data_IF_791810204630
#
_entry.id   IF_791810204630
#
_cell.length_a   1.000
_cell.length_b   1.000
_cell.length_c   1.000
_cell.angle_alpha   90.00
_cell.angle_beta   90.00
_cell.angle_gamma   90.00
#
_symmetry.space_group_name_H-M   'P 1'
#
loop_
_entity.id
_entity.type
_entity.pdbx_description
1 polymer ?
#
# COMPACT_ATOMS: atom_id res chain seq x y z
N UNK A 1 7.12 22.01 0.25
CA UNK A 1 7.74 21.18 0.62
C UNK A 1 7.43 20.17 -0.46
N UNK A 2 8.27 19.34 -1.15
CA UNK A 2 7.89 18.42 -1.76
C UNK A 2 7.72 17.18 -1.56
N UNK A 3 6.06 16.94 -1.45
CA UNK A 3 5.74 15.48 -0.85
C UNK A 3 6.30 14.83 -1.98
N UNK A 4 6.77 13.75 -1.84
CA UNK A 4 6.86 13.01 -2.86
C UNK A 4 5.67 12.09 -3.12
N UNK A 5 4.65 13.28 -3.80
CA UNK A 5 3.78 12.52 -4.59
C UNK A 5 3.93 12.76 -5.73
N UNK A 6 3.42 11.77 -6.16
CA UNK A 6 4.03 11.09 -8.06
C UNK A 6 4.81 10.61 -7.96
N UNK A 7 5.10 9.46 -7.38
CA UNK A 7 6.14 8.44 -7.50
C UNK A 7 5.71 6.63 -8.64
N UNK A 8 5.76 6.88 -9.74
CA UNK A 8 5.63 5.36 -10.64
C UNK A 8 6.08 3.98 -9.81
N UNK A 9 5.91 3.34 -9.92
CA UNK A 9 6.22 2.25 -9.54
C UNK A 9 7.34 1.66 -10.66
N UNK A 10 7.45 1.79 -11.57
CA UNK A 10 8.78 1.85 -12.30
C UNK A 10 9.88 2.82 -12.21
N UNK A 11 9.51 3.85 -11.30
CA UNK A 11 10.66 4.54 -10.76
C UNK A 11 11.18 4.23 -9.34
N UNK A 12 10.44 3.00 -9.00
CA UNK A 12 10.81 1.84 -7.08
C UNK A 12 12.00 1.56 -7.69
N UNK A 13 12.72 1.16 -6.53
CA UNK A 13 13.70 -0.47 -6.70
C UNK A 13 12.94 -1.24 -6.64
N UNK A 14 13.38 -2.60 -6.59
CA UNK A 14 12.48 -3.46 -6.99
C UNK A 14 12.23 -3.79 -5.26
N UNK A 15 12.86 -3.80 -4.37
CA UNK A 15 12.40 -3.93 -3.09
C UNK A 15 11.95 -3.11 -2.66
N UNK A 16 12.05 -1.56 -2.71
CA UNK A 16 10.95 -0.97 -2.63
C UNK A 16 9.38 -1.02 -3.45
N UNK A 17 9.30 -1.40 -4.43
CA UNK A 17 8.06 -1.60 -5.35
C UNK A 17 7.89 -3.11 -4.66
N UNK A 18 8.30 -3.98 -4.32
CA UNK A 18 8.11 -5.56 -3.67
C UNK A 18 6.96 -4.94 -2.41
N UNK A 19 7.68 -4.04 -1.24
CA UNK A 19 7.41 -3.74 0.00
C UNK A 19 5.58 -2.58 0.17
N UNK A 20 6.22 -1.84 -1.23
CA UNK A 20 4.69 -1.33 -1.44
C UNK A 20 3.26 -2.23 -1.93
N UNK A 21 3.72 -2.99 -2.84
CA UNK A 21 3.05 -3.68 -3.78
C UNK A 21 2.14 -4.91 -2.15
N UNK A 22 3.37 -5.41 -1.26
CA UNK A 22 3.12 -5.92 -0.36
C UNK A 22 1.57 -5.27 0.85
N UNK A 23 2.06 -4.12 0.85
CA UNK A 23 0.96 -3.27 1.47
C UNK A 23 0.16 -2.78 0.91
N UNK A 24 -0.06 -2.71 -0.29
CA UNK A 24 -1.62 -3.03 -1.20
C UNK A 24 -1.97 -3.72 -1.31
N UNK A 25 -1.41 -4.63 -0.91
CA UNK A 25 -2.34 -6.42 -1.42
C UNK A 25 -2.97 -6.44 -0.05
N UNK A 26 -2.68 -6.34 0.91
CA UNK A 26 -3.09 -6.99 2.85
C UNK A 26 -4.68 -6.02 3.13
N UNK A 27 -4.41 -4.64 2.10
CA UNK A 27 -5.83 -3.62 2.19
C UNK A 27 -7.26 -4.63 2.13
N UNK A 28 -6.76 -6.13 1.43
CA UNK A 28 -7.90 -6.94 1.62
C UNK A 28 -7.77 -8.21 2.36
N UNK A 29 -9.11 -8.72 3.29
CA UNK A 29 -8.63 -9.91 3.87
C UNK A 29 -8.33 -10.92 3.32
N UNK A 30 -7.56 -11.84 3.86
CA UNK A 30 -6.74 -13.07 3.36
C UNK A 30 -8.16 -14.34 3.42
N UNK A 31 -8.02 -15.01 2.04
CA UNK A 31 -8.47 -15.92 1.60
C UNK A 31 -10.26 -15.82 1.45
N UNK A 32 -10.83 -14.28 1.47
CA UNK A 32 -12.13 -14.04 1.23
C UNK A 32 -11.69 -14.00 -0.40
N UNK A 33 -12.57 -14.14 -0.88
CA UNK A 33 -13.25 -13.76 -2.24
C UNK A 33 -14.00 -13.06 -2.43
N UNK A 34 -13.87 -11.79 -3.26
CA UNK A 34 -14.54 -10.43 -3.17
C UNK A 34 -14.77 -10.50 -4.85
N UNK A 35 -16.19 -9.13 -4.71
CA UNK A 35 -16.48 -9.29 -5.60
C UNK A 35 -15.70 -7.83 -6.49
N UNK A 36 -15.86 -7.40 -7.67
CA UNK A 36 -14.25 -6.66 -8.57
C UNK A 36 -14.80 -5.26 -7.66
N UNK A 37 -15.98 -4.38 -7.17
CA UNK A 37 -16.32 -3.50 -6.78
C UNK A 37 -16.01 -2.88 -5.47
N UNK A 38 -15.55 -4.50 -4.31
CA UNK A 38 -15.16 -4.25 -3.20
C UNK A 38 -13.91 -4.58 -3.40
N UNK A 39 -12.92 -4.74 -4.17
CA UNK A 39 -11.14 -5.11 -3.77
C UNK A 39 -11.36 -3.76 -4.44
N UNK A 40 -11.99 -2.91 -5.64
CA UNK A 40 -11.82 -1.57 -6.10
C UNK A 40 -12.03 -0.54 -5.10
N UNK A 41 -13.20 -0.34 -4.44
CA UNK A 41 -13.41 0.43 -3.69
C UNK A 41 -11.98 0.04 -2.33
N UNK A 42 -11.70 -0.89 -1.93
CA UNK A 42 -10.34 -0.79 -0.80
C UNK A 42 -9.19 -0.63 -1.56
N UNK A 43 -9.18 -0.73 -3.02
CA UNK A 43 -7.33 0.26 -3.36
C UNK A 43 -7.65 1.73 -3.56
N UNK A 44 -8.98 1.83 -3.29
CA UNK A 44 -9.29 3.73 -3.76
C UNK A 44 -9.33 4.21 -2.01
N UNK A 45 -9.45 3.48 -1.20
CA UNK A 45 -9.52 4.11 0.09
C UNK A 45 -7.73 4.19 0.48
N UNK A 46 -7.31 2.93 0.34
CA UNK A 46 -5.48 2.68 0.40
C UNK A 46 -5.01 3.91 -0.49
N UNK A 47 -5.27 3.99 -1.50
CA UNK A 47 -4.64 5.24 -2.00
C UNK A 47 -4.61 6.59 -2.16
N UNK A 48 -5.84 6.82 -1.40
CA UNK A 48 -6.29 7.96 -0.59
C UNK A 48 -5.04 8.26 0.82
N UNK A 49 -4.78 7.02 1.34
CA UNK A 49 -4.53 6.98 2.74
C UNK A 49 -3.03 6.40 2.57
N UNK A 50 -2.43 4.98 2.83
CA UNK A 50 -1.27 4.73 3.39
C UNK A 50 -0.64 4.41 1.53
N UNK A 51 -1.04 4.40 0.60
CA UNK A 51 -0.64 4.43 -0.77
C UNK A 51 -0.32 5.78 -1.51
N UNK A 52 -0.91 7.30 -0.65
CA UNK A 52 -1.46 8.35 -1.52
C UNK A 52 0.02 8.98 -1.85
N UNK A 53 1.10 8.04 -1.98
CA UNK A 53 2.59 8.27 -2.89
C UNK A 53 2.44 8.24 -3.86
N UNK A 54 2.03 7.19 -4.60
CA UNK A 54 1.63 6.37 -5.22
C UNK A 54 0.62 7.08 -6.50
N UNK A 55 0.88 7.43 -7.66
CA UNK A 55 1.03 7.71 -8.75
C UNK A 55 0.13 6.27 -9.86
N UNK A 56 -0.29 6.07 -9.58
CA UNK A 56 -1.44 5.06 -10.50
C UNK A 56 -2.76 4.67 -9.84
N UNK A 57 -3.94 4.89 -10.93
CA UNK A 57 -5.12 4.59 -10.58
C UNK A 57 -5.15 3.18 -10.02
N UNK A 58 -6.73 2.98 -9.02
CA UNK A 58 -6.84 0.99 -8.37
C UNK A 58 -6.84 0.10 -9.88
N UNK A 59 -7.33 0.89 -11.13
CA UNK A 59 -7.75 -0.06 -11.83
C UNK A 59 -6.11 -0.91 -12.22
N UNK A 60 -5.36 -0.08 -12.80
CA UNK A 60 -3.52 -0.48 -13.01
C UNK A 60 -3.38 -1.49 -11.93
N UNK A 61 -3.24 -0.21 -10.43
CA UNK A 61 -2.75 -1.28 -9.31
C UNK A 61 -3.27 -2.61 -9.16
N UNK A 62 -4.68 -2.90 -9.46
CA UNK A 62 -5.07 -3.96 -9.33
C UNK A 62 -4.55 -5.25 -10.28
N UNK A 63 -4.60 -4.59 -11.52
CA UNK A 63 -4.13 -5.45 -12.64
C UNK A 63 -2.69 -6.05 -12.21
N UNK A 64 -2.28 -5.08 -11.40
CA UNK A 64 -0.36 -5.29 -11.12
C UNK A 64 -0.15 -6.22 -10.27
N UNK A 65 -1.11 -5.88 -8.96
CA UNK A 65 -1.36 -6.91 -7.91
C UNK A 65 -1.67 -8.48 -8.68
N UNK A 66 -2.38 -8.48 -9.79
CA UNK A 66 -2.86 -10.36 -10.06
C UNK A 66 -1.52 -10.21 -11.15
N UNK A 67 -0.63 -9.27 -11.72
CA UNK A 67 0.12 -10.19 -12.68
C UNK A 67 1.62 -9.90 -12.12
N UNK A 68 1.70 -9.68 -10.55
CA UNK A 68 2.95 -9.85 -9.82
C UNK A 68 2.83 -10.68 -9.22
N UNK A 69 1.12 -11.93 -8.88
CA UNK A 69 0.73 -12.60 -7.85
C UNK A 69 0.46 -12.55 -6.65
N UNK A 70 0.42 -11.30 -6.38
CA UNK A 70 -0.32 -11.05 -4.69
C UNK A 70 -1.83 -11.68 -4.70
N UNK A 71 -2.49 -11.45 -5.55
CA UNK A 71 -4.08 -11.53 -6.05
C UNK A 71 -4.48 -12.89 -6.63
N UNK A 72 -5.62 -13.80 -6.80
CA UNK A 72 -6.12 -13.89 -7.97
C UNK A 72 -7.09 -13.60 -8.27
N UNK A 73 -7.12 -14.18 -9.46
CA UNK A 73 -8.92 -13.46 -10.15
C UNK A 73 -9.15 -14.93 -10.52
N UNK A 74 -10.65 -15.20 -10.38
CA UNK A 74 -11.24 -16.26 -10.79
C UNK A 74 -11.29 -16.36 -12.54
N UNK A 75 -11.29 -17.51 -13.20
CA UNK A 75 -11.53 -17.66 -14.38
C UNK A 75 -12.46 -17.14 -15.25
N UNK A 76 -13.53 -16.63 -14.51
CA UNK A 76 -14.41 -15.81 -15.01
C UNK A 76 -14.21 -14.03 -14.78
N UNK A 77 -13.69 -14.05 -14.28
CA UNK A 77 -13.22 -12.19 -13.88
C UNK A 77 -14.22 -12.24 -12.67
N UNK A 78 -14.73 -12.43 -12.21
CA UNK A 78 -15.68 -11.94 -10.96
C UNK A 78 -15.43 -11.94 -9.41
N UNK A 79 -14.37 -12.49 -9.59
CA UNK A 79 -14.41 -12.53 -7.94
C UNK A 79 -12.24 -12.42 -7.97
N UNK A 80 -11.77 -12.00 -6.85
CA UNK A 80 -10.64 -11.55 -6.53
C UNK A 80 -10.28 -12.11 -5.03
N UNK A 81 -8.97 -12.53 -4.84
CA UNK A 81 -8.80 -13.20 -3.41
C UNK A 81 -7.56 -13.30 -3.32
N UNK A 82 -6.78 -12.80 -2.32
CA UNK A 82 -5.84 -12.69 -1.55
C UNK A 82 -5.50 -14.37 -0.67
N UNK A 83 -4.88 -15.04 -1.76
CA UNK A 83 -4.28 -16.34 -1.31
C UNK A 83 -3.06 -16.33 -0.51
N UNK A 84 -2.36 -17.27 0.04
CA UNK A 84 -1.11 -17.47 0.38
C UNK A 84 -0.30 -17.23 -0.46
N UNK A 85 1.16 -16.99 -0.70
CA UNK A 85 1.61 -16.86 -1.61
C UNK A 85 2.68 -17.65 -1.38
N UNK A 86 3.52 -18.22 -2.60
CA UNK A 86 4.28 -18.99 -2.72
C UNK A 86 5.65 -19.28 -2.11
N UNK A 87 6.33 -20.38 -1.47
CA UNK A 87 7.04 -20.25 -0.65
C UNK A 87 8.11 -19.41 -1.38
N UNK A 88 8.47 -19.58 -2.68
CA UNK A 88 9.53 -18.55 -3.51
C UNK A 88 9.01 -17.19 -3.89
N UNK A 89 7.84 -16.91 -3.22
CA UNK A 89 7.03 -15.39 -3.56
C UNK A 89 8.24 -14.47 -2.91
N UNK A 90 9.22 -13.26 -3.64
CA UNK A 90 9.52 -12.46 -3.06
C UNK A 90 8.88 -11.44 -2.14
N UNK A 91 7.93 -11.32 -1.98
CA UNK A 91 7.08 -10.69 -1.29
C UNK A 91 6.10 -11.14 -0.02
N UNK A 92 6.93 -12.59 0.11
CA UNK A 92 5.99 -13.86 1.00
C UNK A 92 6.52 -13.46 2.28
N UNK A 93 7.66 -12.45 3.31
CA UNK A 93 7.59 -12.51 4.60
C UNK A 93 7.41 -11.10 4.65
N UNK A 94 7.36 -10.47 3.90
CA UNK A 94 6.76 -8.77 3.82
C UNK A 94 5.33 -9.24 4.49
N UNK A 95 4.16 -9.58 3.30
CA UNK A 95 3.35 -10.05 3.48
C UNK A 95 2.90 -10.61 4.65
N UNK A 96 3.42 -11.58 5.51
CA UNK A 96 3.41 -11.90 6.48
C UNK A 96 3.85 -10.63 7.77
N UNK A 97 4.67 -10.09 8.05
CA UNK A 97 4.75 -9.01 8.73
C UNK A 97 3.72 -8.43 8.34
N UNK A 98 3.64 -7.97 7.43
CA UNK A 98 2.50 -6.89 7.22
C UNK A 98 1.29 -7.31 7.94
N UNK A 99 0.51 -8.50 7.59
CA UNK A 99 -0.93 -9.15 8.47
C UNK A 99 -0.54 -9.16 9.97
N UNK A 100 0.78 -9.23 10.77
CA UNK A 100 0.78 -8.88 11.92
C UNK A 100 0.62 -7.75 12.33
N UNK A 101 0.55 -6.47 11.79
CA UNK A 101 0.18 -5.42 12.70
C UNK A 101 -0.84 -4.95 12.17
N UNK A 102 -1.17 -3.99 12.69
CA UNK A 102 -2.28 -3.35 12.72
C UNK A 102 -1.83 -1.60 11.61
N UNK A 103 -1.73 -1.80 10.10
CA UNK A 103 -1.18 -1.08 9.13
C UNK A 103 -1.61 0.59 9.59
N UNK A 104 -3.16 0.47 9.17
CA UNK A 104 -3.77 1.68 9.44
C UNK A 104 -3.19 1.98 10.78
N UNK A 105 -3.10 1.84 11.80
CA UNK A 105 -3.10 2.58 13.12
C UNK A 105 -1.36 2.91 12.69
N UNK A 106 -0.50 1.98 12.61
CA UNK A 106 0.87 2.33 12.30
C UNK A 106 1.07 3.36 11.28
N UNK A 107 0.41 3.90 10.12
CA UNK A 107 0.63 5.07 9.38
C UNK A 107 0.05 6.07 10.10
N UNK A 108 -1.23 6.37 10.99
CA UNK A 108 -1.67 7.52 11.77
C UNK A 108 -0.62 7.63 12.44
N UNK A 109 -0.28 6.91 13.34
CA UNK A 109 1.20 7.05 13.98
C UNK A 109 2.28 7.56 13.83
N UNK A 110 3.06 7.20 12.74
CA UNK A 110 3.65 8.04 11.43
C UNK A 110 3.85 9.28 11.32
N UNK A 111 2.20 9.56 11.04
CA UNK A 111 1.52 10.46 10.16
C UNK A 111 1.76 11.98 11.44
N UNK A 112 1.12 11.34 12.64
CA UNK A 112 1.20 12.46 13.37
C UNK A 112 2.34 13.16 13.71
N UNK A 113 3.49 11.98 14.23
CA UNK A 113 4.88 11.88 14.57
C UNK A 113 5.63 12.75 13.18
N UNK A 114 5.77 12.81 12.40
CA UNK A 114 5.84 13.77 11.02
C UNK A 114 5.45 15.16 11.32
N UNK A 115 4.09 15.28 11.51
CA UNK A 115 3.44 16.54 11.42
C UNK A 115 4.36 17.10 12.68
N UNK A 116 3.89 16.38 14.13
CA UNK A 116 5.00 17.04 15.15
C UNK A 116 6.74 17.83 15.20
N UNK A 117 7.01 17.02 13.96
CA UNK A 117 8.44 17.08 13.63
C UNK A 117 8.30 18.47 12.96
N UNK A 118 7.51 18.43 12.32
CA UNK A 118 7.36 19.84 11.15
C UNK A 118 6.78 20.55 12.21
N UNK A 119 5.85 20.75 12.63
CA UNK A 119 5.81 22.00 13.77
C UNK A 119 6.57 22.49 14.73
N UNK A 120 7.54 21.58 15.46
CA UNK A 120 8.58 21.92 16.06
C UNK A 120 10.09 22.62 15.36
N UNK A 121 10.60 21.94 14.56
CA UNK A 121 11.10 22.76 13.00
C UNK A 121 10.61 24.09 13.20
N UNK A 122 9.34 23.97 12.65
CA UNK A 122 8.84 25.71 12.34
C UNK A 122 8.80 26.73 13.56
N UNK A 123 8.95 26.63 14.56
CA UNK A 123 8.46 26.58 15.79
C UNK A 123 9.79 27.48 16.12
N UNK A 124 10.85 26.41 15.87
CA UNK A 124 12.22 26.75 16.41
C UNK A 124 13.07 28.21 15.36
N UNK A 125 12.52 27.20 13.94
CA UNK A 125 13.05 28.63 12.92
C UNK A 125 12.15 30.00 13.28
N UNK A 126 11.07 30.11 13.39
CA UNK A 126 10.52 31.63 13.95
C UNK A 126 11.14 32.24 14.70
N UNK A 127 11.69 31.28 16.22
CA UNK A 127 12.46 31.96 17.47
C UNK A 127 13.53 32.33 17.20
N UNK A 128 14.04 31.67 15.75
CA UNK A 128 15.56 32.48 15.53
C UNK A 128 15.29 33.74 14.12
N UNK A 129 14.88 33.88 13.98
CA UNK A 129 14.79 34.93 13.29
C UNK A 129 13.58 36.37 14.07
#
# INVERSE_FOLDING_TARGET
MVSKKGITLGNMSSPDMTVTLAMASVCIPANVALAENAVNQALRQWLDEEGAMLRIDHVELRRTLIDMGYWQRDGFGRTYERRPLPDDHPAREHVAVLESIEITRFVADARARNEALRAQRMAAHAQKS
#
